data_IF_760691279339
#
_entry.id   IF_760691279339
#
_cell.length_a   1.000
_cell.length_b   1.000
_cell.length_c   1.000
_cell.angle_alpha   90.00
_cell.angle_beta   90.00
_cell.angle_gamma   90.00
#
_symmetry.space_group_name_H-M   'P 1'
#
loop_
_entity.id
_entity.type
_entity.pdbx_description
1 polymer ?
#
# COMPACT_ATOMS: atom_id res chain seq x y z
N UNK A 1 -11.70 -16.48 13.03
CA UNK A 1 -10.41 -15.73 13.69
C UNK A 1 -10.24 -13.99 13.52
N UNK A 2 -9.69 -13.10 14.37
CA UNK A 2 -9.60 -11.76 14.17
C UNK A 2 -8.37 -11.40 15.22
N UNK A 3 -7.49 -10.96 13.91
CA UNK A 3 -6.18 -10.15 14.88
C UNK A 3 -5.91 -9.16 14.77
N UNK A 4 -5.30 -7.93 15.05
CA UNK A 4 -4.96 -6.48 15.19
C UNK A 4 -3.73 -6.38 15.59
N UNK A 5 -2.94 -5.70 15.27
CA UNK A 5 -1.93 -5.44 15.95
C UNK A 5 -2.02 -3.81 15.35
N UNK A 6 -0.65 -2.85 16.23
CA UNK A 6 -0.62 -1.96 16.39
C UNK A 6 0.82 -1.13 16.95
N UNK A 7 2.20 -0.29 15.99
CA UNK A 7 2.91 -0.61 16.47
C UNK A 7 3.71 1.63 16.51
N UNK A 8 3.86 2.14 17.27
CA UNK A 8 4.25 3.16 16.86
C UNK A 8 5.77 3.24 17.41
N UNK A 9 6.64 3.43 16.21
CA UNK A 9 7.68 3.98 16.32
C UNK A 9 8.62 5.45 16.52
N UNK A 10 9.74 5.89 16.46
CA UNK A 10 10.32 6.55 16.62
C UNK A 10 11.58 6.78 15.27
N UNK A 11 12.35 7.93 14.83
CA UNK A 11 13.26 7.86 14.07
C UNK A 11 14.68 7.79 14.71
N UNK A 12 14.77 6.40 15.48
CA UNK A 12 15.77 6.65 16.54
C UNK A 12 16.03 7.79 17.68
N UNK A 13 15.46 8.68 17.18
CA UNK A 13 15.89 9.80 18.30
C UNK A 13 15.44 9.07 19.83
N UNK A 14 15.11 8.39 20.10
CA UNK A 14 14.45 8.23 21.58
C UNK A 14 15.65 7.16 22.10
N UNK A 15 16.09 6.46 21.14
CA UNK A 15 17.18 6.03 21.59
C UNK A 15 18.35 6.65 22.28
N UNK A 16 18.65 7.77 21.16
CA UNK A 16 19.76 8.56 21.44
C UNK A 16 19.69 9.51 22.94
N UNK A 17 18.07 9.89 22.54
CA UNK A 17 18.37 10.57 24.01
C UNK A 17 18.42 9.83 25.27
N UNK A 18 18.29 7.97 25.01
CA UNK A 18 18.47 7.51 26.55
C UNK A 18 19.67 7.25 27.22
N UNK A 19 20.88 7.11 26.20
CA UNK A 19 22.43 7.23 26.36
C UNK A 19 22.82 8.22 26.62
N UNK A 20 22.20 9.39 26.11
CA UNK A 20 22.97 10.75 26.67
C UNK A 20 24.19 10.87 26.00
N UNK A 21 25.54 11.78 25.91
CA UNK A 21 26.41 12.35 24.74
C UNK A 21 27.50 11.15 25.58
N UNK A 22 27.61 10.46 26.22
CA UNK A 22 28.67 9.63 26.65
C UNK A 22 29.25 8.35 25.61
N UNK A 23 28.74 7.90 25.10
CA UNK A 23 28.94 6.94 23.76
C UNK A 23 28.46 7.40 22.36
N UNK A 24 28.29 8.59 21.50
CA UNK A 24 27.41 8.77 20.43
C UNK A 24 27.56 7.50 19.58
N UNK A 25 29.43 7.17 19.17
CA UNK A 25 29.54 5.91 18.49
C UNK A 25 29.03 4.72 18.69
N UNK A 26 29.07 4.08 19.58
CA UNK A 26 28.40 2.81 20.22
C UNK A 26 26.63 3.16 20.25
N UNK A 27 25.88 4.23 20.00
CA UNK A 27 24.56 3.90 20.10
C UNK A 27 24.50 4.04 18.79
N UNK A 28 24.63 4.65 17.87
CA UNK A 28 24.67 4.97 16.20
C UNK A 28 25.34 3.34 15.39
N UNK A 29 26.00 3.10 16.09
CA UNK A 29 26.33 1.35 15.82
C UNK A 29 25.51 0.25 16.29
N UNK A 30 24.58 0.95 17.08
CA UNK A 30 24.05 0.19 18.19
C UNK A 30 22.78 -0.86 16.91
N UNK A 31 22.16 -1.79 16.94
CA UNK A 31 20.48 -2.11 16.47
C UNK A 31 20.04 -1.81 16.61
N UNK A 32 19.80 -1.18 18.30
CA UNK A 32 18.72 -0.32 18.82
C UNK A 32 18.25 0.65 18.52
N UNK A 33 19.40 1.54 17.60
CA UNK A 33 19.01 3.17 17.06
C UNK A 33 18.55 2.93 15.62
N UNK A 34 18.80 2.09 14.71
CA UNK A 34 18.13 1.41 13.65
C UNK A 34 16.71 0.80 13.59
N UNK A 35 16.64 0.11 14.49
CA UNK A 35 15.78 -0.48 14.22
C UNK A 35 14.39 0.12 15.20
N UNK A 36 14.50 0.73 15.93
CA UNK A 36 13.19 2.20 15.90
C UNK A 36 12.81 2.63 14.45
N UNK A 37 13.03 3.15 13.83
CA UNK A 37 12.87 3.59 12.50
C UNK A 37 11.84 2.65 11.14
N UNK A 38 12.50 1.23 11.99
CA UNK A 38 11.89 -0.03 11.23
C UNK A 38 10.87 -0.56 11.82
N UNK A 39 9.69 0.00 11.98
CA UNK A 39 8.56 -0.85 12.45
C UNK A 39 7.26 -1.64 11.84
N UNK A 40 7.02 -2.90 11.41
CA UNK A 40 6.42 -3.64 11.11
C UNK A 40 5.21 -4.35 12.11
N UNK A 41 3.53 -4.09 11.79
CA UNK A 41 2.85 -4.37 12.13
C UNK A 41 1.71 -5.16 11.43
N UNK A 42 1.34 -6.46 12.21
CA UNK A 42 0.95 -6.96 11.45
C UNK A 42 -0.40 -8.27 12.35
N UNK A 43 -1.67 -7.48 11.44
CA UNK A 43 -3.11 -8.16 12.47
C UNK A 43 -3.11 -9.47 12.54
N UNK A 44 -2.54 -10.16 11.09
CA UNK A 44 -3.05 -11.94 11.21
C UNK A 44 -1.17 -11.92 10.59
N UNK A 45 -0.71 -13.15 10.88
CA UNK A 45 0.70 -13.43 10.33
C UNK A 45 0.27 -14.69 9.79
N UNK A 46 0.03 -15.38 8.95
CA UNK A 46 0.14 -17.03 8.56
C UNK A 46 1.16 -16.95 7.83
N UNK A 47 1.73 -17.76 8.53
CA UNK A 47 3.07 -18.88 7.92
C UNK A 47 2.75 -20.44 7.39
N UNK A 48 1.44 -20.86 8.02
CA UNK A 48 0.76 -21.79 7.89
C UNK A 48 -0.71 -21.98 7.01
N UNK A 49 -1.13 -22.68 7.40
CA UNK A 49 -2.35 -23.11 7.17
C UNK A 49 -3.66 -22.44 7.90
N UNK A 50 -4.39 -21.56 7.39
CA UNK A 50 -6.14 -21.16 8.18
C UNK A 50 -6.71 -22.20 7.31
N UNK A 51 -7.57 -22.52 7.91
CA UNK A 51 -8.86 -23.27 7.88
C UNK A 51 -9.86 -22.70 8.73
N UNK A 52 -11.21 -22.80 7.62
CA UNK A 52 -11.94 -21.96 8.37
C UNK A 52 -13.03 -23.03 9.21
N UNK A 53 -13.33 -23.81 7.78
CA UNK A 53 -14.24 -25.25 8.08
C UNK A 53 -15.93 -25.53 7.37
N UNK A 54 -17.06 -25.50 7.43
CA UNK A 54 -18.14 -25.41 6.76
C UNK A 54 -19.23 -24.27 7.88
N UNK A 55 -19.37 -23.85 7.16
CA UNK A 55 -20.30 -22.46 7.53
C UNK A 55 -19.56 -21.28 7.15
N UNK A 56 -20.54 -19.89 7.61
CA UNK A 56 -19.95 -18.92 7.40
C UNK A 56 -18.91 -17.83 8.83
N UNK A 57 -17.82 -18.36 7.88
CA UNK A 57 -16.59 -17.68 8.93
C UNK A 57 -16.19 -16.70 8.29
N UNK A 58 -15.10 -15.79 9.47
CA UNK A 58 -14.39 -14.62 9.70
C UNK A 58 -13.32 -15.07 9.48
N UNK A 59 -12.26 -14.15 8.97
CA UNK A 59 -10.43 -14.45 9.17
C UNK A 59 -10.17 -13.04 8.90
N UNK A 60 -10.29 -11.99 9.58
CA UNK A 60 -10.20 -10.15 10.00
C UNK A 60 -8.79 -10.11 10.44
N UNK A 61 -8.02 -9.54 9.84
CA UNK A 61 -6.81 -8.73 10.09
C UNK A 61 -7.02 -6.98 10.42
N UNK A 62 -6.00 -6.73 11.01
CA UNK A 62 -6.09 -5.11 11.33
C UNK A 62 -4.91 -4.74 11.56
N UNK A 63 -4.07 -4.05 10.65
CA UNK A 63 -2.73 -3.46 11.02
C UNK A 63 -2.82 -1.82 11.00
N UNK A 64 -1.89 -1.78 12.25
CA UNK A 64 -1.42 -0.07 12.48
C UNK A 64 -0.02 0.42 12.37
N UNK A 65 0.75 0.62 11.62
CA UNK A 65 2.14 1.49 11.87
C UNK A 65 2.27 2.91 11.65
N UNK A 66 2.94 3.19 12.53
CA UNK A 66 3.44 4.88 12.96
C UNK A 66 4.56 4.75 13.17
N UNK A 67 5.74 6.28 12.35
CA UNK A 67 6.56 6.68 13.10
C UNK A 67 6.60 7.89 13.25
N UNK A 68 6.87 8.67 14.01
CA UNK A 68 6.76 9.85 14.33
C UNK A 68 7.83 10.46 14.90
N UNK A 69 8.01 11.70 15.08
CA UNK A 69 9.33 12.43 16.57
C UNK A 69 8.10 13.08 17.18
N UNK A 70 8.90 13.70 18.35
CA UNK A 70 8.42 14.81 19.27
C UNK A 70 9.38 16.09 18.84
N UNK A 71 9.32 17.05 18.72
CA UNK A 71 10.08 18.51 19.03
C UNK A 71 10.93 18.59 19.62
N UNK A 72 10.89 18.24 21.12
CA UNK A 72 11.34 17.76 22.41
C UNK A 72 12.92 16.48 21.89
N UNK A 73 12.49 15.13 21.19
CA UNK A 73 13.91 14.48 21.10
C UNK A 73 14.95 14.76 19.85
N UNK A 74 13.84 15.14 18.80
CA UNK A 74 14.06 16.14 17.87
C UNK A 74 15.44 17.26 18.26
N UNK A 75 14.88 17.93 19.28
CA UNK A 75 15.70 19.07 19.37
C UNK A 75 17.10 18.15 20.55
N UNK A 76 16.72 17.12 21.31
CA UNK A 76 18.14 16.44 22.06
C UNK A 76 18.99 16.18 20.96
N UNK A 77 18.16 15.42 20.37
CA UNK A 77 19.04 14.30 19.27
C UNK A 77 20.19 15.14 18.50
N UNK A 78 19.43 16.79 18.35
CA UNK A 78 20.11 17.93 17.88
C UNK A 78 21.47 18.58 18.52
N UNK A 79 21.10 18.72 19.77
CA UNK A 79 21.91 18.86 20.88
C UNK A 79 23.17 17.90 21.20
N UNK A 80 22.60 16.47 21.30
CA UNK A 80 23.61 15.47 21.12
C UNK A 80 24.84 15.46 20.11
N UNK A 81 24.09 15.44 18.65
CA UNK A 81 25.05 15.80 17.56
C UNK A 81 26.13 16.70 18.01
N UNK A 82 25.26 18.09 18.81
CA UNK A 82 27.19 18.52 19.01
C UNK A 82 27.88 18.38 19.31
N UNK A 83 28.25 17.27 20.20
CA UNK A 83 29.46 16.33 20.74
C UNK A 83 30.08 15.37 19.74
N UNK A 84 29.42 15.86 18.60
CA UNK A 84 30.31 14.28 17.36
C UNK A 84 30.49 15.18 16.32
N UNK A 85 31.56 14.18 16.00
CA UNK A 85 32.01 14.77 14.71
C UNK A 85 31.30 14.93 13.18
N UNK A 86 31.08 15.83 12.45
CA UNK A 86 30.40 16.08 11.15
C UNK A 86 30.17 15.19 10.10
N UNK A 87 31.44 14.25 10.21
CA UNK A 87 31.20 13.11 8.95
C UNK A 87 30.69 11.83 10.04
N UNK A 88 30.84 11.85 11.56
CA UNK A 88 30.16 10.60 12.16
C UNK A 88 28.14 11.07 12.32
N UNK A 89 28.04 12.17 12.17
CA UNK A 89 26.97 12.66 12.17
C UNK A 89 26.18 12.27 10.97
N UNK A 90 26.61 12.75 10.10
CA UNK A 90 26.14 11.93 8.37
C UNK A 90 25.98 10.67 8.17
N UNK A 91 27.12 9.51 8.47
CA UNK A 91 26.85 8.45 8.58
C UNK A 91 25.54 7.58 9.51
N UNK A 92 25.73 8.31 10.54
CA UNK A 92 25.12 7.67 11.60
C UNK A 92 23.19 8.46 11.04
N UNK A 93 22.97 9.50 10.43
CA UNK A 93 21.56 9.71 10.44
C UNK A 93 21.27 8.87 9.16
N UNK A 94 22.04 9.10 8.68
CA UNK A 94 21.85 8.73 6.70
C UNK A 94 21.81 6.94 6.23
N UNK A 95 22.04 6.05 7.59
CA UNK A 95 22.07 5.00 7.93
C UNK A 95 20.38 4.68 8.48
N UNK A 96 19.93 5.49 9.06
CA UNK A 96 18.17 5.37 9.01
C UNK A 96 18.01 4.83 8.21
N UNK A 97 17.34 3.62 8.09
CA UNK A 97 16.16 2.82 7.33
C UNK A 97 15.04 3.46 7.49
N UNK A 98 14.25 4.26 7.22
CA UNK A 98 12.97 4.45 8.16
C UNK A 98 11.83 3.74 6.92
N UNK A 99 11.20 2.77 7.73
CA UNK A 99 10.09 1.62 6.95
C UNK A 99 9.40 1.50 7.63
N UNK A 100 8.18 1.69 7.38
CA UNK A 100 6.53 1.50 8.15
C UNK A 100 6.12 0.43 7.19
N UNK A 101 5.85 -0.56 7.89
CA UNK A 101 5.12 -1.73 7.33
C UNK A 101 4.06 -2.11 7.99
N UNK A 102 2.08 -2.06 7.00
CA UNK A 102 1.42 -2.17 8.00
C UNK A 102 0.90 -3.39 6.80
N UNK A 103 0.59 -5.07 7.84
CA UNK A 103 0.25 -5.71 6.54
C UNK A 103 -1.22 -6.20 7.79
N UNK A 104 -2.16 -6.08 7.08
CA UNK A 104 -3.96 -6.33 7.73
C UNK A 104 -3.92 -7.77 8.05
N UNK A 105 -3.58 -8.41 6.47
CA UNK A 105 -3.31 -10.20 6.58
C UNK A 105 -1.92 -10.59 6.10
N UNK A 106 -0.56 -10.91 6.70
CA UNK A 106 0.36 -11.53 5.99
C UNK A 106 0.23 -12.87 5.90
N UNK A 107 -0.19 -12.95 4.93
CA UNK A 107 -0.33 -14.57 4.38
C UNK A 107 1.01 -15.20 3.19
N UNK A 108 1.75 -14.73 3.29
CA UNK A 108 3.14 -14.91 2.16
C UNK A 108 3.62 -15.86 2.36
N UNK A 109 3.95 -16.23 1.12
CA UNK A 109 3.70 -18.25 1.52
C UNK A 109 2.85 -19.28 2.19
N UNK A 110 1.88 -18.79 2.66
CA UNK A 110 0.65 -19.30 3.59
C UNK A 110 -0.34 -19.89 2.55
N UNK A 111 -1.22 -20.22 3.59
CA UNK A 111 -2.93 -21.17 2.90
C UNK A 111 -3.56 -20.35 4.12
N UNK A 112 -4.92 -19.54 3.20
CA UNK A 112 -5.99 -19.71 3.88
C UNK A 112 -6.70 -20.46 2.97
N UNK A 113 -7.69 -21.24 3.37
CA UNK A 113 -8.81 -21.84 2.93
C UNK A 113 -9.97 -21.55 3.84
N UNK A 114 -10.61 -20.79 2.90
CA UNK A 114 -12.46 -20.80 3.29
C UNK A 114 -13.52 -21.96 2.70
N UNK A 115 -13.84 -22.39 3.43
CA UNK A 115 -14.61 -23.30 3.66
C UNK A 115 -15.51 -24.04 2.36
N UNK A 116 -16.41 -24.85 2.84
CA UNK A 116 -18.12 -24.97 2.14
C UNK A 116 -19.02 -23.90 3.08
N UNK A 117 -20.14 -23.60 2.28
CA UNK A 117 -21.25 -23.18 2.74
C UNK A 117 -21.30 -21.56 1.87
N UNK A 118 -22.54 -20.70 2.10
CA UNK A 118 -22.52 -19.20 1.88
C UNK A 118 -21.62 -18.67 2.88
N UNK A 119 -20.16 -18.95 2.64
CA UNK A 119 -19.55 -18.44 3.40
C UNK A 119 -18.63 -17.21 3.46
N UNK A 120 -19.75 -16.41 3.12
CA UNK A 120 -19.72 -15.18 2.67
C UNK A 120 -18.42 -13.83 3.09
N UNK A 121 -17.31 -13.03 2.56
CA UNK A 121 -15.99 -12.24 3.25
C UNK A 121 -16.70 -10.68 2.91
N UNK A 122 -17.86 -10.59 3.41
CA UNK A 122 -18.37 -9.01 3.47
C UNK A 122 -17.95 -8.76 4.93
N UNK A 123 -17.00 -7.45 4.74
CA UNK A 123 -17.22 -6.26 5.25
C UNK A 123 -18.77 -5.92 4.85
N UNK A 124 -19.59 -5.54 5.32
CA UNK A 124 -19.93 -5.00 6.84
C UNK A 124 -20.39 -5.55 7.78
N UNK A 125 -20.11 -7.04 8.18
CA UNK A 125 -20.41 -8.46 8.33
C UNK A 125 -21.39 -8.92 6.97
N UNK A 126 -20.82 -9.83 6.12
CA UNK A 126 -21.37 -11.03 6.13
C UNK A 126 -19.93 -12.18 5.84
N UNK A 127 -19.70 -12.72 6.97
CA UNK A 127 -18.49 -13.42 7.12
C UNK A 127 -17.09 -12.26 6.92
N UNK A 128 -16.15 -12.63 6.15
CA UNK A 128 -14.74 -12.19 5.76
C UNK A 128 -12.82 -12.33 6.10
N UNK A 129 -12.26 -12.93 5.24
CA UNK A 129 -11.22 -12.52 4.85
C UNK A 129 -10.74 -11.20 4.57
N UNK A 130 -11.18 -9.82 5.46
CA UNK A 130 -11.19 -8.72 5.56
C UNK A 130 -10.01 -8.31 6.37
N UNK A 131 -8.97 -7.40 5.38
CA UNK A 131 -8.02 -7.07 6.06
C UNK A 131 -7.76 -5.48 5.75
N UNK A 132 -7.22 -4.44 7.16
CA UNK A 132 -7.38 -3.29 6.67
C UNK A 132 -5.96 -3.12 7.21
N UNK A 133 -5.06 -2.31 6.25
CA UNK A 133 -3.38 -1.62 6.75
C UNK A 133 -3.75 0.00 6.80
N UNK A 134 -2.98 0.18 7.79
CA UNK A 134 -2.74 1.73 8.14
C UNK A 134 -1.11 2.13 8.05
N UNK A 135 -0.44 2.60 7.06
CA UNK A 135 1.10 2.74 7.42
C UNK A 135 1.17 4.58 7.39
N UNK A 136 1.48 5.22 8.37
CA UNK A 136 1.95 7.03 8.31
C UNK A 136 3.32 7.00 9.07
N UNK A 137 4.29 7.88 8.32
CA UNK A 137 5.45 8.74 8.84
C UNK A 137 5.04 10.04 8.67
N UNK A 138 5.31 10.22 9.88
CA UNK A 138 5.25 12.38 10.17
C UNK A 138 6.57 12.60 10.71
N UNK A 139 7.20 13.38 9.94
CA UNK A 139 8.53 14.27 9.64
C UNK A 139 8.28 15.80 10.34
N UNK A 140 7.36 16.14 11.01
CA UNK A 140 6.73 17.61 11.50
C UNK A 140 7.55 18.43 12.23
N UNK A 141 8.21 17.09 12.92
CA UNK A 141 8.59 17.54 14.52
C UNK A 141 10.13 17.67 14.26
N UNK A 142 10.64 17.02 12.61
CA UNK A 142 11.66 17.23 12.46
C UNK A 142 11.75 18.20 11.44
N UNK A 143 11.07 19.02 10.95
CA UNK A 143 11.11 20.21 10.07
C UNK A 143 11.49 20.93 11.15
N UNK A 144 10.11 21.37 12.21
CA UNK A 144 10.16 22.07 13.53
C UNK A 144 11.37 22.57 14.32
N UNK A 145 12.09 21.54 14.68
CA UNK A 145 13.64 21.28 15.25
C UNK A 145 14.55 21.84 14.43
N UNK A 146 14.41 21.83 13.32
CA UNK A 146 15.84 22.18 12.83
C UNK A 146 15.28 24.01 12.23
N UNK A 147 14.35 23.97 12.20
CA UNK A 147 13.85 25.15 11.69
C UNK A 147 14.01 26.16 12.75
N UNK A 148 14.07 25.49 13.79
CA UNK A 148 14.46 26.50 15.25
C UNK A 148 15.98 26.90 16.00
N UNK A 149 16.79 25.92 15.12
CA UNK A 149 18.10 25.19 16.12
C UNK A 149 19.04 26.26 14.98
N UNK A 150 19.73 27.14 15.83
CA UNK A 150 21.17 28.10 15.24
C UNK A 150 21.85 26.97 14.13
N UNK A 151 21.84 27.66 13.11
CA UNK A 151 23.01 26.85 11.86
C UNK A 151 24.10 26.87 12.21
N UNK A 152 24.39 25.56 12.04
CA UNK A 152 26.19 25.04 12.24
C UNK A 152 26.61 24.33 11.55
N UNK A 153 27.89 24.00 11.18
CA UNK A 153 28.25 22.58 10.54
C UNK A 153 27.58 21.13 11.35
N UNK A 154 27.30 21.39 12.39
CA UNK A 154 26.55 20.05 13.22
C UNK A 154 25.26 19.84 12.25
N UNK A 155 24.40 20.62 12.96
CA UNK A 155 23.17 21.06 12.39
C UNK A 155 22.95 21.10 10.89
N UNK A 156 24.19 21.25 10.05
CA UNK A 156 23.69 21.14 8.42
C UNK A 156 24.52 19.63 8.10
N UNK A 157 24.99 18.84 8.85
CA UNK A 157 25.47 17.74 9.00
C UNK A 157 24.13 16.82 9.72
N UNK A 158 23.49 16.85 10.13
CA UNK A 158 22.42 16.45 10.88
C UNK A 158 20.77 16.59 10.04
N UNK A 159 20.88 17.71 9.32
CA UNK A 159 19.33 18.20 8.35
C UNK A 159 20.15 17.21 7.24
N UNK A 160 21.17 17.49 6.68
CA UNK A 160 21.31 16.78 5.33
C UNK A 160 21.29 14.82 5.20
N UNK A 161 21.64 14.60 6.51
CA UNK A 161 21.26 13.28 6.73
C UNK A 161 20.26 12.78 6.76
N UNK A 162 19.31 13.28 8.10
CA UNK A 162 18.00 12.97 8.04
C UNK A 162 17.23 13.05 6.48
N UNK A 163 17.28 14.44 5.53
CA UNK A 163 17.13 14.42 4.55
C UNK A 163 17.21 13.27 3.67
N UNK A 164 18.25 12.73 3.98
CA UNK A 164 18.79 11.52 2.94
C UNK A 164 17.82 10.19 3.53
N UNK A 165 17.90 9.89 4.72
CA UNK A 165 17.04 8.92 5.27
C UNK A 165 15.41 9.20 4.47
N UNK A 166 15.34 10.17 5.12
CA UNK A 166 13.54 10.88 4.47
C UNK A 166 13.49 10.43 3.32
N UNK A 167 13.97 10.90 2.34
CA UNK A 167 14.12 10.71 0.24
C UNK A 167 13.89 8.91 0.51
N UNK A 168 15.02 8.28 1.02
CA UNK A 168 15.14 7.15 1.37
C UNK A 168 14.02 6.43 2.14
N UNK A 169 13.19 7.11 2.72
CA UNK A 169 12.42 6.45 3.74
C UNK A 169 11.38 5.11 2.68
N UNK A 170 10.13 4.25 3.34
CA UNK A 170 9.57 3.55 2.36
C UNK A 170 8.52 3.45 3.46
N UNK A 171 7.10 3.73 3.16
CA UNK A 171 5.79 3.74 3.80
C UNK A 171 5.22 2.62 3.09
N UNK A 172 4.83 1.32 3.14
CA UNK A 172 4.33 0.47 2.78
C UNK A 172 3.18 0.36 3.68
N UNK A 173 1.53 -0.12 2.85
CA UNK A 173 0.31 -0.67 3.44
C UNK A 173 -0.02 -1.79 2.68
N UNK A 174 -0.25 -2.36 3.08
CA UNK A 174 -0.94 -3.88 2.64
C UNK A 174 -2.12 -4.34 3.53
N UNK A 175 -3.28 -4.13 2.50
CA UNK A 175 -4.29 -4.89 3.41
C UNK A 175 -3.92 -6.73 3.41
N UNK A 176 -4.14 -7.32 2.25
CA UNK A 176 -3.67 -8.68 2.02
C UNK A 176 -2.34 -9.19 1.18
N UNK A 177 -1.55 -8.97 2.08
CA UNK A 177 -0.08 -9.70 1.36
C UNK A 177 -0.25 -11.65 1.21
N UNK A 178 -0.67 -11.71 0.13
CA UNK A 178 -0.59 -12.73 -0.70
C UNK A 178 0.36 -13.46 -1.20
N UNK A 179 1.54 -13.08 -1.08
CA UNK A 179 2.72 -12.83 -1.91
C UNK A 179 3.33 -14.23 -2.08
N UNK A 180 3.27 -14.24 -2.91
CA UNK A 180 4.06 -16.52 -2.94
C UNK A 180 2.92 -17.36 -2.09
N UNK A 181 1.80 -16.65 -1.90
CA UNK A 181 0.89 -17.25 -0.63
C UNK A 181 -0.68 -17.99 -1.64
N UNK A 182 -1.42 -19.00 -1.51
CA UNK A 182 -2.63 -19.15 -1.57
C UNK A 182 -4.00 -18.51 -1.19
N UNK A 183 -4.87 -18.10 -1.26
CA UNK A 183 -6.35 -18.26 -0.70
C UNK A 183 -6.86 -18.80 -1.77
N UNK A 184 -8.16 -19.81 -1.34
CA UNK A 184 -8.65 -20.50 -1.83
C UNK A 184 -9.92 -20.23 -0.82
N UNK A 185 -11.02 -19.62 -1.23
CA UNK A 185 -12.60 -20.09 -1.13
C UNK A 185 -13.42 -21.00 -1.85
N UNK A 186 -14.55 -21.46 -1.43
CA UNK A 186 -15.05 -23.14 -1.74
C UNK A 186 -16.03 -22.71 -2.80
N UNK A 187 -17.48 -23.35 -2.22
CA UNK A 187 -18.34 -23.43 -2.79
C UNK A 187 -19.64 -22.26 -1.93
N UNK A 188 -19.92 -21.09 -2.75
CA UNK A 188 -21.61 -20.83 -2.17
C UNK A 188 -20.97 -19.05 -2.64
N UNK A 189 -21.32 -18.45 -2.08
CA UNK A 189 -21.16 -16.79 -2.16
C UNK A 189 -20.32 -16.11 -1.33
N UNK A 190 -19.04 -16.51 -1.70
CA UNK A 190 -17.81 -15.90 -0.49
C UNK A 190 -17.46 -14.42 -1.14
N UNK A 191 -16.20 -14.02 -1.16
CA UNK A 191 -15.71 -12.54 -1.08
C UNK A 191 -14.05 -12.64 -0.85
N UNK A 192 -13.74 -11.67 -1.16
CA UNK A 192 -12.42 -11.18 -0.95
C UNK A 192 -12.67 -9.49 -0.64
N UNK A 193 -11.95 -8.78 0.64
CA UNK A 193 -12.34 -7.94 0.81
C UNK A 193 -11.10 -6.92 1.74
N UNK A 194 -10.50 -6.44 1.06
CA UNK A 194 -8.79 -5.75 1.64
C UNK A 194 -8.92 -3.98 1.68
N UNK A 195 -8.80 -3.66 2.19
CA UNK A 195 -8.28 -1.88 1.93
C UNK A 195 -6.93 -1.76 2.65
N UNK A 196 -6.28 -0.80 2.06
CA UNK A 196 -4.61 -0.48 2.39
C UNK A 196 -4.81 1.52 2.16
N UNK A 197 -3.94 2.13 3.41
CA UNK A 197 -3.88 3.18 3.39
C UNK A 197 -2.51 3.74 3.55
N UNK A 198 -1.79 3.87 2.91
CA UNK A 198 -0.33 4.72 2.97
C UNK A 198 -0.42 6.01 2.96
N UNK A 199 0.69 6.52 3.90
CA UNK A 199 0.79 7.92 4.06
C UNK A 199 2.17 8.71 3.89
N UNK A 200 3.10 9.62 3.66
CA UNK A 200 4.01 10.19 3.73
C UNK A 200 3.02 11.69 4.58
N UNK A 201 2.99 12.26 5.56
CA UNK A 201 2.33 13.01 6.61
C UNK A 201 2.57 14.30 5.56
N UNK A 202 0.86 14.66 5.42
CA UNK A 202 1.73 16.50 5.34
C UNK A 202 2.09 17.56 6.61
N UNK A 203 3.10 18.12 6.76
CA UNK A 203 3.55 18.68 7.36
C UNK A 203 2.54 19.97 8.22
N UNK A 204 2.47 19.71 9.83
CA UNK A 204 1.80 20.15 10.70
C UNK A 204 1.58 21.68 10.56
N UNK A 205 0.38 22.73 10.84
CA UNK A 205 0.69 23.80 10.90
C UNK A 205 1.01 24.50 12.15
N UNK A 206 1.99 24.27 13.14
CA UNK A 206 2.93 24.40 13.77
C UNK A 206 4.35 24.58 12.95
N UNK A 207 4.75 23.19 12.50
CA UNK A 207 5.78 23.18 11.27
C UNK A 207 5.66 24.14 10.09
N UNK A 208 4.68 24.13 9.89
CA UNK A 208 4.63 25.36 8.61
C UNK A 208 4.81 26.56 9.04
N UNK A 209 4.17 27.01 10.12
CA UNK A 209 4.26 28.30 10.89
C UNK A 209 5.90 28.61 11.61
N UNK A 210 6.09 28.14 12.13
CA UNK A 210 7.83 27.16 12.71
C UNK A 210 8.62 28.05 11.28
N UNK A 211 8.94 26.90 10.09
CA UNK A 211 9.14 27.28 8.76
C UNK A 211 9.29 28.41 8.43
N UNK A 212 8.25 28.97 8.04
CA UNK A 212 7.72 30.79 7.85
C UNK A 212 8.10 31.72 8.28
N UNK A 213 8.60 31.65 9.85
CA UNK A 213 8.72 32.27 10.26
C UNK A 213 10.33 32.56 10.90
N UNK A 214 11.05 31.53 10.50
CA UNK A 214 12.58 31.34 11.01
C UNK A 214 13.62 32.25 9.80
N UNK A 215 14.65 32.17 10.46
CA UNK A 215 15.29 33.01 9.41
C UNK A 215 15.95 32.55 8.17
N UNK A 216 16.41 33.23 7.23
CA UNK A 216 16.01 32.15 5.77
C UNK A 216 17.43 30.96 5.66
N UNK A 217 18.43 30.96 6.52
CA UNK A 217 19.54 30.15 6.51
C UNK A 217 18.52 29.14 6.83
N UNK A 218 17.67 29.10 8.18
CA UNK A 218 17.34 27.85 8.89
C UNK A 218 15.76 27.03 8.41
N UNK A 219 15.36 28.38 7.14
CA UNK A 219 14.44 27.45 5.96
C UNK A 219 14.57 27.57 5.33
N UNK A 220 16.42 27.85 4.75
CA UNK A 220 16.74 26.30 3.89
C UNK A 220 17.02 25.07 4.49
N UNK A 221 17.54 24.39 5.32
CA UNK A 221 17.79 23.69 5.93
C UNK A 221 16.42 22.82 6.47
N UNK A 222 15.58 23.33 7.18
CA UNK A 222 14.31 23.16 7.31
C UNK A 222 13.48 22.05 5.80
N UNK A 223 13.62 23.14 5.16
CA UNK A 223 12.82 23.64 3.66
C UNK A 223 13.52 21.89 3.28
N UNK A 224 14.97 21.46 3.00
CA UNK A 224 14.94 19.88 2.61
C UNK A 224 14.97 19.66 3.11
N UNK A 225 14.80 19.11 4.56
CA UNK A 225 14.53 18.00 5.12
C UNK A 225 12.84 17.93 4.74
N UNK A 226 11.63 18.97 4.83
CA UNK A 226 10.86 18.69 4.42
C UNK A 226 10.44 18.31 2.91
N UNK A 227 11.18 18.70 1.95
CA UNK A 227 10.94 18.45 0.43
C UNK A 227 11.42 16.71 0.55
N UNK A 228 13.02 16.62 1.15
CA UNK A 228 13.06 15.38 1.12
C UNK A 228 12.11 14.47 1.23
N UNK A 229 11.20 14.54 2.61
CA UNK A 229 10.40 13.51 3.38
C UNK A 229 9.05 13.56 2.23
N UNK A 230 9.11 14.58 1.05
CA UNK A 230 7.95 14.74 0.26
C UNK A 230 8.78 13.38 -0.94
N UNK A 231 9.71 13.24 -0.79
CA UNK A 231 10.09 11.87 -1.62
C UNK A 231 10.41 10.79 -1.20
N UNK A 232 9.84 10.46 0.26
CA UNK A 232 9.38 9.30 0.82
C UNK A 232 8.40 8.39 -0.34
N UNK A 233 9.06 7.21 -0.21
CA UNK A 233 8.07 6.46 -1.14
C UNK A 233 6.84 5.63 -0.29
N UNK A 234 5.85 6.23 -1.03
CA UNK A 234 4.32 5.71 -0.30
C UNK A 234 3.35 4.80 -1.30
N UNK A 235 3.34 3.74 -0.74
CA UNK A 235 2.84 2.77 -0.89
C UNK A 235 1.88 1.73 -0.65
N UNK A 236 0.38 1.85 -1.09
CA UNK A 236 -0.66 0.90 -0.82
C UNK A 236 -1.26 -0.12 -2.13
N UNK A 237 -0.96 -1.36 -1.43
CA UNK A 237 -1.86 -2.08 -2.07
C UNK A 237 -2.83 -3.00 -1.29
N UNK A 238 -3.79 -2.75 -1.44
CA UNK A 238 -5.29 -3.85 -0.78
C UNK A 238 -4.66 -5.15 -1.22
N UNK A 239 -4.53 -5.82 -2.45
CA UNK A 239 -4.29 -6.98 -2.00
C UNK A 239 -2.53 -7.45 -3.03
N UNK A 240 -1.45 -7.37 -2.26
CA UNK A 240 -0.37 -7.61 -2.78
C UNK A 240 -0.67 -9.59 -3.26
N UNK A 241 -0.61 -10.05 -4.79
CA UNK A 241 -1.00 -11.10 -4.76
C UNK A 241 0.46 -11.41 -6.06
N UNK A 242 1.79 -10.42 -5.47
CA UNK A 242 2.62 -10.85 -5.87
C UNK A 242 3.12 -12.29 -6.16
N UNK A 243 2.98 -13.49 -7.63
CA UNK A 243 3.54 -14.55 -7.75
C UNK A 243 1.99 -15.17 -6.69
N UNK A 244 1.09 -15.08 -5.86
CA UNK A 244 0.47 -15.52 -5.14
C UNK A 244 -1.01 -15.91 -5.67
N UNK A 245 -1.75 -16.78 -5.38
CA UNK A 245 -2.98 -17.53 -5.71
C UNK A 245 -4.45 -16.80 -5.40
N UNK A 246 -5.81 -16.73 -6.00
CA UNK A 246 -6.70 -16.51 -5.36
C UNK A 246 -7.73 -17.29 -6.40
N UNK A 247 -8.42 -18.09 -5.98
CA UNK A 247 -9.35 -18.45 -6.15
C UNK A 247 -10.70 -18.54 -5.51
N UNK A 248 -11.97 -18.39 -5.79
CA UNK A 248 -13.21 -18.29 -5.15
C UNK A 248 -14.32 -19.77 -5.35
N UNK A 249 -14.11 -20.15 -6.41
CA UNK A 249 -14.74 -21.34 -6.74
C UNK A 249 -16.14 -21.54 -7.42
N UNK A 250 -16.95 -22.20 -6.83
CA UNK A 250 -18.34 -22.12 -7.36
C UNK A 250 -19.26 -21.54 -6.20
N UNK A 251 -19.70 -20.30 -7.19
CA UNK A 251 -20.71 -19.38 -6.32
C UNK A 251 -20.98 -18.10 -6.78
N UNK A 252 -21.24 -17.12 -6.18
CA UNK A 252 -21.19 -15.16 -6.39
C UNK A 252 -20.36 -14.63 -5.74
N UNK A 253 -19.40 -14.44 -6.12
CA UNK A 253 -17.64 -14.74 -5.46
C UNK A 253 -17.83 -12.88 -5.51
N UNK A 254 -17.39 -11.91 -4.63
CA UNK A 254 -16.98 -10.61 -4.51
C UNK A 254 -15.55 -10.20 -3.81
N UNK A 255 -14.81 -9.80 -4.86
CA UNK A 255 -13.68 -9.30 -4.43
C UNK A 255 -13.72 -8.12 -4.76
N UNK A 256 -12.75 -7.24 -3.63
CA UNK A 256 -13.24 -5.44 -2.97
C UNK A 256 -11.72 -5.27 -2.73
N UNK A 257 -10.81 -4.36 -3.17
CA UNK A 257 -9.69 -4.16 -3.38
C UNK A 257 -9.64 -2.65 -3.80
N UNK A 258 -9.35 -1.82 -2.65
CA UNK A 258 -9.74 -0.43 -2.11
C UNK A 258 -8.06 0.21 -1.57
N UNK A 259 -7.50 0.64 -2.47
CA UNK A 259 -6.30 1.29 -2.29
C UNK A 259 -5.87 2.94 -2.38
N UNK A 260 -5.57 3.98 -0.99
CA UNK A 260 -5.20 5.09 -1.41
C UNK A 260 -3.47 5.17 -0.50
N UNK A 261 -3.04 6.10 -1.29
CA UNK A 261 -1.48 6.51 -1.27
C UNK A 261 -0.82 7.07 -2.28
N UNK A 262 0.34 7.27 -2.34
CA UNK A 262 1.21 7.53 -3.30
C UNK A 262 1.12 7.21 -4.58
N UNK A 263 1.90 5.64 -4.44
CA UNK A 263 1.61 4.69 -5.64
C UNK A 263 0.35 4.02 -4.44
N UNK A 264 -0.97 3.41 -5.62
CA UNK A 264 -1.73 2.71 -5.04
C UNK A 264 -2.49 1.70 -6.00
N UNK A 265 -2.68 0.75 -5.82
CA UNK A 265 -3.08 -0.30 -6.65
C UNK A 265 -4.14 -1.26 -5.21
N UNK A 266 -5.12 -1.52 -6.26
CA UNK A 266 -6.15 -2.34 -5.87
C UNK A 266 -5.76 -3.85 -5.60
N UNK A 267 -5.34 -4.38 -6.72
CA UNK A 267 -4.53 -5.69 -6.49
C UNK A 267 -3.05 -5.53 -7.89
N UNK A 268 -2.13 -6.04 -7.25
CA UNK A 268 -1.04 -6.26 -7.76
C UNK A 268 -0.32 -7.83 -8.20
N UNK A 269 -0.74 -8.04 -9.42
CA UNK A 269 0.28 -8.91 -9.65
C UNK A 269 -0.42 -10.50 -9.24
N UNK A 270 0.43 -11.58 -9.91
CA UNK A 270 0.02 -12.70 -9.67
C UNK A 270 -1.46 -13.43 -10.90
N UNK A 271 -2.16 -14.30 -10.24
CA UNK A 271 -3.29 -15.08 -10.76
C UNK A 271 -4.36 -14.65 -9.89
N UNK A 272 -5.83 -14.55 -10.29
CA UNK A 272 -7.09 -14.26 -9.63
C UNK A 272 -7.92 -15.52 -10.80
N UNK A 273 -8.88 -16.11 -10.04
CA UNK A 273 -9.89 -17.05 -10.73
C UNK A 273 -11.09 -16.71 -10.24
N UNK A 274 -11.90 -16.48 -10.68
CA UNK A 274 -13.61 -16.32 -9.80
C UNK A 274 -13.79 -18.21 -9.74
N UNK A 275 -14.62 -18.27 -10.94
CA UNK A 275 -14.86 -19.18 -11.29
C UNK A 275 -16.12 -19.97 -11.91
N UNK A 276 -17.36 -20.14 -11.50
CA UNK A 276 -18.48 -20.30 -11.88
C UNK A 276 -19.65 -19.77 -11.18
N UNK A 277 -20.44 -18.64 -11.87
CA UNK A 277 -20.94 -17.83 -10.87
C UNK A 277 -21.03 -16.46 -11.51
N UNK A 278 -21.97 -15.70 -10.81
CA UNK A 278 -22.52 -14.13 -10.98
C UNK A 278 -21.22 -13.59 -10.91
N UNK A 279 -20.12 -13.35 -10.99
CA UNK A 279 -18.92 -13.21 -9.77
C UNK A 279 -18.36 -10.96 -10.48
N UNK A 280 -17.83 -11.05 -8.94
CA UNK A 280 -17.88 -9.29 -9.00
C UNK A 280 -16.33 -9.22 -8.66
N UNK A 281 -15.64 -8.52 -9.33
CA UNK A 281 -14.53 -7.78 -9.02
C UNK A 281 -14.06 -6.51 -9.04
N UNK A 282 -14.33 -5.58 -7.83
CA UNK A 282 -13.93 -4.10 -7.71
C UNK A 282 -12.60 -3.99 -7.12
N UNK A 283 -11.78 -3.26 -8.15
CA UNK A 283 -10.42 -2.96 -7.97
C UNK A 283 -9.90 -1.37 -8.01
N UNK A 284 -9.56 -0.65 -7.29
CA UNK A 284 -9.18 0.91 -7.19
C UNK A 284 -8.15 0.88 -8.68
N UNK A 285 -7.25 -0.31 -8.86
CA UNK A 285 -6.33 -0.04 -10.20
C UNK A 285 -5.76 -1.49 -10.18
N UNK A 286 -5.18 -2.07 -11.27
CA UNK A 286 -4.61 -3.40 -11.56
C UNK A 286 -2.88 -2.96 -11.35
N UNK A 287 -2.14 -3.89 -10.75
CA UNK A 287 -0.51 -3.75 -11.41
C UNK A 287 -0.04 -4.88 -10.97
N UNK A 288 1.36 -4.41 -11.80
CA UNK A 288 2.15 -5.86 -11.68
C UNK A 288 2.06 -7.38 -12.57
N UNK A 289 1.46 -6.91 -13.85
CA UNK A 289 0.70 -7.72 -14.73
C UNK A 289 -0.47 -9.27 -13.84
N UNK A 290 -1.29 -8.58 -13.40
CA UNK A 290 -2.17 -9.48 -12.57
C UNK A 290 -2.84 -9.88 -13.68
N UNK A 291 -3.52 -11.36 -14.25
CA UNK A 291 -4.22 -12.28 -14.27
C UNK A 291 -5.35 -12.55 -13.91
N UNK A 292 -6.45 -12.38 -14.51
CA UNK A 292 -7.79 -12.07 -13.66
C UNK A 292 -8.50 -13.05 -14.82
N UNK A 293 -9.23 -14.49 -14.42
CA UNK A 293 -10.02 -15.26 -15.41
C UNK A 293 -11.17 -15.40 -14.16
N UNK A 294 -12.34 -14.60 -15.02
CA UNK A 294 -13.59 -14.79 -14.29
C UNK A 294 -14.68 -16.14 -14.24
N UNK A 295 -14.79 -16.78 -15.70
CA UNK A 295 -14.83 -17.92 -15.36
C UNK A 295 -16.15 -18.18 -16.37
N UNK A 296 -17.22 -18.68 -15.37
CA UNK A 296 -18.30 -19.06 -16.42
C UNK A 296 -19.43 -18.63 -15.88
N UNK A 297 -20.07 -17.23 -16.20
CA UNK A 297 -21.89 -17.25 -16.18
C UNK A 297 -21.72 -15.74 -16.15
N UNK A 298 -21.73 -14.79 -15.53
CA UNK A 298 -21.92 -13.44 -15.86
C UNK A 298 -22.00 -12.08 -14.89
N UNK A 299 -20.45 -12.24 -15.33
CA UNK A 299 -19.25 -11.64 -14.19
C UNK A 299 -19.04 -9.97 -14.81
N UNK A 300 -18.91 -9.76 -13.69
CA UNK A 300 -17.95 -7.85 -13.71
C UNK A 300 -17.26 -7.48 -13.04
N UNK A 301 -16.48 -7.07 -13.57
CA UNK A 301 -15.03 -6.47 -13.46
C UNK A 301 -14.58 -4.83 -13.39
N UNK A 302 -14.87 -4.47 -11.96
CA UNK A 302 -14.44 -3.21 -11.88
C UNK A 302 -13.17 -2.62 -11.85
N UNK A 303 -12.19 -1.52 -12.71
CA UNK A 303 -10.79 -1.52 -12.79
C UNK A 303 -10.28 -1.23 -13.98
N UNK A 304 -8.88 -0.29 -13.63
CA UNK A 304 -8.09 -0.49 -14.85
C UNK A 304 -6.65 0.03 -14.49
N UNK A 305 -5.39 -0.88 -15.21
CA UNK A 305 -4.30 -0.92 -14.86
C UNK A 305 -3.17 -2.11 -16.00
N UNK A 306 -2.26 -2.22 -15.28
CA UNK A 306 -1.51 -3.66 -15.97
C UNK A 306 -1.79 -4.90 -15.49
N UNK A 307 -3.30 -5.29 -16.79
CA UNK A 307 -3.77 -6.24 -16.05
C UNK A 307 -3.96 -7.10 -17.33
N UNK A 308 -4.19 -8.54 -17.67
CA UNK A 308 -5.16 -9.26 -18.29
C UNK A 308 -6.16 -9.84 -17.96
N UNK A 309 -7.10 -9.58 -18.39
CA UNK A 309 -8.91 -9.77 -17.67
C UNK A 309 -8.95 -10.64 -18.87
N UNK A 310 -10.21 -12.11 -18.25
CA UNK A 310 -10.99 -13.18 -19.13
C UNK A 310 -12.04 -13.08 -18.94
N UNK A 311 -12.99 -12.63 -19.49
CA UNK A 311 -14.29 -13.02 -18.91
C UNK A 311 -14.70 -14.36 -18.92
N UNK A 312 -14.62 -14.81 -19.72
CA UNK A 312 -14.61 -16.55 -19.71
C UNK A 312 -15.67 -17.14 -20.27
N UNK A 313 -17.16 -17.66 -20.18
CA UNK A 313 -18.08 -18.20 -21.09
C UNK A 313 -19.19 -17.52 -20.15
N UNK A 314 -19.93 -16.78 -20.66
CA UNK A 314 -20.86 -15.69 -20.21
C UNK A 314 -21.87 -14.59 -21.29
N UNK A 315 -22.26 -13.65 -20.24
CA UNK A 315 -22.19 -12.26 -20.84
C UNK A 315 -21.62 -11.29 -19.85
N UNK A 316 -20.56 -11.08 -20.37
CA UNK A 316 -19.46 -10.23 -18.78
C UNK A 316 -19.25 -8.89 -19.69
N UNK A 317 -19.18 -7.86 -18.29
CA UNK A 317 -19.02 -6.81 -18.22
C UNK A 317 -17.31 -6.17 -17.74
N UNK A 318 -16.61 -5.06 -17.85
CA UNK A 318 -15.56 -4.44 -18.15
C UNK A 318 -16.00 -3.00 -17.71
N UNK A 319 -16.01 -2.39 -16.55
CA UNK A 319 -16.26 -1.19 -16.04
C UNK A 319 -14.67 -0.71 -16.05
N UNK A 320 -14.15 0.45 -16.78
CA UNK A 320 -12.78 0.91 -16.80
C UNK A 320 -12.73 2.13 -15.54
N UNK A 321 -13.86 2.75 -15.02
CA UNK A 321 -13.28 3.98 -14.28
C UNK A 321 -12.67 4.94 -14.99
N UNK A 322 -12.75 4.70 -16.36
CA UNK A 322 -12.27 6.24 -16.85
C UNK A 322 -13.21 6.78 -18.09
N UNK A 323 -12.78 7.83 -19.43
CA UNK A 323 -13.75 8.21 -20.43
C UNK A 323 -13.08 6.89 -21.27
N UNK A 324 -13.62 7.02 -22.56
CA UNK A 324 -13.45 6.53 -23.71
C UNK A 324 -12.42 7.35 -24.45
N UNK A 325 -12.44 8.32 -24.50
CA UNK A 325 -11.71 9.34 -25.01
C UNK A 325 -10.16 9.45 -24.02
N UNK A 326 -9.95 8.95 -22.95
CA UNK A 326 -8.65 8.58 -22.26
C UNK A 326 -8.02 7.81 -22.54
N UNK A 327 -8.46 6.86 -23.35
CA UNK A 327 -8.23 5.19 -24.22
C UNK A 327 -7.46 5.45 -25.46
N UNK A 328 -6.22 5.00 -25.98
CA UNK A 328 -5.81 3.87 -27.29
C UNK A 328 -6.59 2.76 -27.38
N UNK A 329 -7.29 2.34 -28.34
CA UNK A 329 -8.16 1.08 -28.59
C UNK A 329 -7.64 0.74 -29.14
N UNK A 330 -7.38 -1.37 -29.12
CA UNK A 330 -7.13 -1.83 -30.31
C UNK A 330 -8.20 -2.95 -30.51
N UNK A 331 -8.57 -3.64 -31.28
CA UNK A 331 -9.37 -4.79 -31.10
C UNK A 331 -8.62 -5.74 -31.91
N UNK A 332 -8.62 -6.76 -31.33
CA UNK A 332 -8.18 -8.47 -31.65
C UNK A 332 -9.06 -9.34 -32.38
N UNK A 333 -8.29 -9.91 -33.28
CA UNK A 333 -9.56 -10.77 -34.08
C UNK A 333 -10.22 -12.40 -33.62
N UNK A 334 -9.49 -12.38 -32.31
CA UNK A 334 -10.76 -13.49 -31.65
C UNK A 334 -11.10 -12.90 -29.92
N UNK A 335 -12.03 -14.13 -29.40
CA UNK A 335 -12.06 -13.81 -28.44
C UNK A 335 -12.69 -12.86 -27.60
N UNK A 336 -12.86 -11.45 -28.34
CA UNK A 336 -13.90 -9.86 -27.94
C UNK A 336 -12.33 -9.50 -27.73
N UNK A 337 -11.17 -9.90 -28.07
CA UNK A 337 -9.96 -9.09 -27.35
C UNK A 337 -10.44 -7.86 -27.89
N UNK A 338 -9.90 -6.70 -26.89
CA UNK A 338 -9.54 -5.70 -26.65
C UNK A 338 -7.97 -5.24 -26.08
N UNK A 339 -7.61 -4.06 -26.45
CA UNK A 339 -6.07 -3.59 -25.59
C UNK A 339 -6.54 -2.03 -25.55
N UNK A 340 -6.61 -1.38 -24.03
CA UNK A 340 -6.79 -0.62 -24.15
C UNK A 340 -4.95 0.29 -23.17
N UNK A 341 -5.01 1.27 -23.92
CA UNK A 341 -3.64 1.76 -23.46
C UNK A 341 -3.59 3.39 -22.69
N UNK A 342 -3.43 3.90 -21.89
CA UNK A 342 -3.58 5.00 -21.22
C UNK A 342 -2.42 5.32 -20.72
N UNK A 343 -1.60 6.28 -20.70
CA UNK A 343 -0.38 6.95 -19.67
C UNK A 343 0.98 5.44 -20.44
N UNK A 344 0.96 5.04 -20.42
CA UNK A 344 1.56 4.00 -20.91
C UNK A 344 1.81 2.49 -20.43
N UNK A 345 0.51 2.37 -19.80
CA UNK A 345 -0.03 1.81 -19.48
C UNK A 345 -0.53 0.42 -20.03
N UNK A 346 -1.02 -0.76 -19.93
CA UNK A 346 -2.04 -1.53 -20.93
C UNK A 346 -2.63 -2.44 -19.96
N UNK A 347 -3.95 -2.15 -20.38
CA UNK A 347 -4.94 -3.99 -19.97
C UNK A 347 -5.27 -4.19 -21.12
N UNK A 348 -4.80 -5.65 -21.47
CA UNK A 348 -6.01 -6.57 -22.19
C UNK A 348 -7.03 -7.28 -21.86
N UNK A 349 -7.91 -6.65 -22.22
CA UNK A 349 -9.58 -7.98 -22.14
C UNK A 349 -9.99 -8.75 -22.49
N UNK A 350 -10.23 -10.05 -22.63
CA UNK A 350 -11.24 -11.04 -23.82
C UNK A 350 -12.31 -11.48 -23.01
N UNK A 351 -13.09 -12.27 -23.68
CA UNK A 351 -13.93 -12.54 -23.84
C UNK A 351 -15.28 -11.60 -22.89
N UNK A 352 -15.52 -10.72 -23.32
CA UNK A 352 -16.63 -9.51 -22.85
C UNK A 352 -16.98 -8.54 -23.93
N UNK A 353 -18.51 -8.83 -23.30
CA UNK A 353 -19.96 -8.35 -24.25
C UNK A 353 -19.85 -7.43 -24.16
N UNK A 354 -19.84 -6.46 -22.87
CA UNK A 354 -20.34 -4.95 -22.45
C UNK A 354 -18.97 -4.49 -21.92
N UNK A 355 -18.43 -3.44 -22.20
CA UNK A 355 -17.36 -2.20 -21.47
C UNK A 355 -17.94 -1.02 -21.44
N UNK A 356 -18.15 -0.43 -20.04
CA UNK A 356 -18.43 0.75 -19.43
C UNK A 356 -17.30 2.04 -19.02
N UNK A 357 -17.61 3.10 -19.32
CA UNK A 357 -16.85 4.14 -18.99
C UNK A 357 -17.32 5.58 -18.64
N UNK A 358 -16.56 6.40 -18.02
CA UNK A 358 -17.18 7.33 -17.11
C UNK A 358 -17.65 8.38 -18.35
N UNK A 359 -17.89 8.14 -19.41
CA UNK A 359 -18.71 9.44 -20.45
C UNK A 359 -20.25 9.22 -19.83
N UNK A 360 -20.76 9.91 -18.33
CA UNK A 360 -21.77 9.43 -17.84
C UNK A 360 -22.34 7.84 -18.08
N UNK A 361 -21.35 7.41 -18.07
CA UNK A 361 -22.05 6.04 -18.21
C UNK A 361 -22.19 4.88 -19.31
N UNK A 362 -21.26 5.23 -20.00
CA UNK A 362 -21.25 5.22 -21.62
C UNK A 362 -21.49 3.72 -21.36
N UNK A 363 -22.09 2.70 -22.27
CA UNK A 363 -21.85 1.07 -21.95
C UNK A 363 -22.00 1.23 -23.46
N UNK A 364 -20.59 0.49 -23.88
CA UNK A 364 -20.84 -0.21 -25.10
C UNK A 364 -20.32 -1.95 -25.58
N UNK A 365 -20.90 -2.31 -26.70
CA UNK A 365 -20.73 -3.76 -27.00
C UNK A 365 -19.38 -3.52 -27.89
N UNK A 366 -18.62 -5.09 -27.61
CA UNK A 366 -17.37 -5.11 -28.52
C UNK A 366 -17.18 -4.41 -30.15
N UNK A 367 -18.41 -4.46 -30.70
CA UNK A 367 -18.83 -4.49 -32.19
C UNK A 367 -18.75 -2.94 -32.33
N UNK A 368 -19.31 -1.52 -30.98
CA UNK A 368 -19.76 -0.68 -30.88
C UNK A 368 -18.24 -0.32 -30.40
N UNK A 369 -17.38 -0.46 -30.07
CA UNK A 369 -16.08 -0.03 -30.01
C UNK A 369 -14.91 0.22 -31.14
N UNK A 370 -15.75 -0.38 -32.13
CA UNK A 370 -15.26 0.25 -33.61
C UNK A 370 -15.29 1.38 -33.96
N UNK A 371 -15.97 2.24 -33.25
CA UNK A 371 -16.34 4.36 -33.59
C UNK A 371 -15.34 4.54 -32.77
N UNK A 372 -14.80 3.98 -32.17
CA UNK A 372 -13.53 4.69 -31.19
C UNK A 372 -12.28 4.43 -31.02
N UNK A 373 -11.81 3.98 -32.83
CA UNK A 373 -10.25 3.59 -32.95
C UNK A 373 -9.38 4.29 -33.71
#
# INVERSE_FOLDING_TARGET
>A
MIGTDSINGDFGFGVLVGVGAQDFNSVIASNAFSARANVAANGINNKGVINTGIGADIVKGTATANIWATAETVSQAIAIAKTADTSVISQAFASINVKVTADGIDNSGGKINNGMGSDGIYGDTNGSVAAVAIATADASAIVEAVAKAPVSPHLTAFAGAIAQSLASATITARGINNKDGTITTGTGADTISATATSRAATLSHAAVSTLSSAPREQQALARSVADAFAEAKDIAIAIDNSKGMIRTGDGQDIIIAKASGGESYGIFGGIVNMGTGADRLEASSFGGGVNINMGDGQDFVQGFGDAKIDGGTGFDTLSLGYKIDDFNIRLGANNNRVTFERDGITAIATNFEQFVFDNGNLTLSYNQLNQYL
#
